data_IF_610336359418
#
_entry.id   IF_610336359418
#
_cell.length_a   1.000
_cell.length_b   1.000
_cell.length_c   1.000
_cell.angle_alpha   90.00
_cell.angle_beta   90.00
_cell.angle_gamma   90.00
#
_symmetry.space_group_name_H-M   'P 1'
#
loop_
_entity.id
_entity.type
_entity.pdbx_description
1 polymer ?
#
# COMPACT_ATOMS: atom_id res chain seq x y z
N UNK A 1 4.97 5.55 9.16
CA UNK A 1 3.96 5.24 7.79
C UNK A 1 3.66 5.76 6.53
N UNK A 2 3.62 5.70 5.22
CA UNK A 2 3.64 6.55 4.35
C UNK A 2 2.30 6.20 3.76
N UNK A 3 1.53 7.25 3.61
CA UNK A 3 0.24 7.24 2.42
C UNK A 3 0.24 7.93 1.55
N UNK A 4 -0.16 7.59 -0.03
CA UNK A 4 0.34 8.13 -1.31
C UNK A 4 -0.45 9.81 -1.20
N UNK A 5 0.37 10.80 -2.01
CA UNK A 5 -0.43 12.60 -1.51
C UNK A 5 -2.20 12.63 -2.03
N UNK A 6 -2.08 11.36 -2.93
CA UNK A 6 -3.64 11.98 -4.00
C UNK A 6 -4.79 11.07 -3.14
N UNK A 7 -4.47 11.03 -1.77
CA UNK A 7 -5.21 10.09 0.07
C UNK A 7 -5.68 11.26 0.53
N UNK A 8 -7.01 10.76 0.96
CA UNK A 8 -7.66 11.56 2.59
C UNK A 8 -7.84 10.61 3.15
N UNK A 9 -7.49 11.00 5.04
CA UNK A 9 -7.61 10.24 5.54
C UNK A 9 -8.91 10.34 6.11
N UNK A 10 -9.92 9.49 6.23
CA UNK A 10 -11.23 9.73 6.79
C UNK A 10 -11.49 9.72 8.53
N UNK A 11 -10.60 8.26 8.85
CA UNK A 11 -10.39 8.35 10.29
C UNK A 11 -8.71 8.04 10.75
N UNK A 12 -8.83 7.98 12.11
CA UNK A 12 -7.56 7.42 12.50
C UNK A 12 -7.12 6.39 12.42
N UNK A 13 -5.52 6.29 11.60
CA UNK A 13 -4.91 4.85 11.72
C UNK A 13 -4.36 4.36 13.19
N UNK A 14 -4.14 5.19 13.87
CA UNK A 14 -3.55 5.29 15.24
C UNK A 14 -3.93 3.77 15.81
N UNK A 15 -5.05 3.06 15.53
CA UNK A 15 -5.18 1.48 16.12
C UNK A 15 -4.13 0.46 15.25
N UNK A 16 -4.18 0.63 13.95
CA UNK A 16 -3.35 -0.18 13.07
C UNK A 16 -1.15 0.30 13.28
N UNK A 17 -1.54 1.67 13.28
CA UNK A 17 0.20 2.18 13.87
C UNK A 17 0.41 1.17 14.97
N UNK A 18 -0.42 1.65 16.46
CA UNK A 18 0.09 0.87 17.64
C UNK A 18 0.09 -0.18 17.73
N UNK A 19 -0.78 -1.48 16.93
CA UNK A 19 -0.93 -2.56 16.89
C UNK A 19 -0.05 -3.80 16.04
N UNK A 20 0.68 -3.00 14.68
CA UNK A 20 1.22 -4.24 13.80
C UNK A 20 2.32 -3.29 13.46
N UNK A 21 3.38 -4.42 13.17
CA UNK A 21 4.52 -4.14 13.28
C UNK A 21 5.04 -3.26 11.59
N UNK A 22 4.80 -4.37 10.84
CA UNK A 22 4.50 -3.68 9.40
C UNK A 22 3.02 -3.92 8.32
N UNK A 23 2.61 -3.08 7.95
CA UNK A 23 1.28 -3.47 7.00
C UNK A 23 1.36 -2.67 5.48
N UNK A 24 0.22 -3.39 4.49
CA UNK A 24 0.87 -2.46 3.58
C UNK A 24 -0.95 -2.63 2.83
N UNK A 25 -1.51 -1.96 2.16
CA UNK A 25 -2.56 -2.74 1.45
C UNK A 25 -1.82 -3.58 0.12
N UNK A 26 -3.53 -4.01 -0.35
CA UNK A 26 -3.05 -5.16 -1.71
C UNK A 26 -3.18 -3.95 -3.17
N UNK A 27 -3.02 -4.10 -3.93
CA UNK A 27 -3.18 -3.45 -5.71
C UNK A 27 -4.56 -3.62 -6.01
N UNK A 28 -5.93 -2.87 -6.02
CA UNK A 28 -6.74 -2.72 -6.66
C UNK A 28 -6.86 -3.25 -8.07
N UNK A 29 -6.74 -4.45 -7.75
CA UNK A 29 -7.33 -5.22 -9.50
C UNK A 29 -8.73 -4.99 -9.67
N UNK A 30 -8.92 -4.98 -10.70
CA UNK A 30 -10.23 -4.68 -11.74
C UNK A 30 -10.12 -6.46 -12.28
N UNK A 31 -9.11 -6.72 -12.10
CA UNK A 31 -9.31 -8.87 -13.12
C UNK A 31 -8.64 -9.41 -12.17
N UNK A 32 -9.23 -10.57 -12.61
CA UNK A 32 -8.50 -11.87 -12.13
C UNK A 32 -6.38 -12.19 -12.09
N UNK A 33 -5.80 -11.42 -12.82
CA UNK A 33 -4.81 -11.28 -13.29
C UNK A 33 -3.26 -10.98 -12.42
N UNK A 34 -3.66 -10.12 -11.04
CA UNK A 34 -3.11 -9.39 -10.34
C UNK A 34 -3.32 -9.78 -8.65
N UNK A 35 -4.07 -10.89 -8.21
CA UNK A 35 -4.76 -10.52 -7.36
C UNK A 35 -3.79 -10.57 -6.01
N UNK A 36 -2.54 -10.71 -5.89
CA UNK A 36 -1.62 -11.03 -5.09
C UNK A 36 -0.09 -9.65 -4.65
N UNK A 37 -0.27 -8.87 -4.99
CA UNK A 37 0.07 -7.46 -5.45
C UNK A 37 0.13 -6.49 -4.43
N UNK A 38 1.50 -6.10 -3.39
CA UNK A 38 1.30 -5.20 -2.58
C UNK A 38 1.18 -4.03 -2.99
N UNK A 39 0.63 -3.17 -2.38
CA UNK A 39 0.97 -1.74 -2.98
C UNK A 39 1.45 -1.10 -1.95
N UNK A 40 2.57 0.04 -2.16
CA UNK A 40 3.16 0.91 -1.24
C UNK A 40 2.01 2.35 -0.83
N UNK A 41 1.04 2.37 -1.68
CA UNK A 41 0.32 3.10 -1.37
C UNK A 41 -0.11 3.52 -0.04
N UNK A 42 -0.01 2.62 0.98
CA UNK A 42 -0.59 2.79 1.96
C UNK A 42 0.64 1.97 2.84
N UNK A 43 1.60 2.40 3.53
CA UNK A 43 2.94 1.40 3.74
C UNK A 43 3.01 1.63 5.54
N UNK A 44 2.54 0.94 6.47
CA UNK A 44 3.62 0.95 7.42
C UNK A 44 4.34 0.12 8.32
N UNK A 45 5.21 0.94 9.20
CA UNK A 45 6.07 0.14 9.16
C UNK A 45 7.16 0.30 10.48
N UNK A 46 7.25 -0.34 11.91
CA UNK A 46 8.24 0.30 12.87
C UNK A 46 9.21 0.34 12.19
N UNK A 47 10.35 1.29 13.19
CA UNK A 47 11.70 2.21 13.17
C UNK A 47 12.37 0.86 12.86
N UNK A 48 13.10 0.90 11.76
CA UNK A 48 14.29 0.50 11.23
C UNK A 48 13.81 -1.05 11.16
N UNK A 49 12.18 -1.27 10.51
CA UNK A 49 12.09 -2.43 10.10
C UNK A 49 12.92 -3.34 9.37
N UNK A 50 13.51 -4.73 8.44
CA UNK A 50 14.06 -5.07 7.65
C UNK A 50 13.50 -4.96 6.28
N UNK A 51 12.47 -5.04 6.47
CA UNK A 51 12.26 -5.11 5.10
C UNK A 51 12.24 -3.59 4.41
N UNK A 52 12.10 -2.50 5.26
CA UNK A 52 12.71 -1.00 4.33
C UNK A 52 14.09 -1.22 4.55
N UNK A 53 15.02 -1.57 4.93
CA UNK A 53 16.37 -1.64 4.79
C UNK A 53 16.69 -2.70 3.79
N UNK A 54 15.80 -3.91 3.54
CA UNK A 54 15.86 -5.05 2.25
C UNK A 54 15.73 -3.46 0.90
N UNK A 55 13.60 -2.94 1.12
CA UNK A 55 13.80 -1.78 -0.03
C UNK A 55 14.92 -0.91 -0.67
N UNK A 56 15.49 -0.27 0.61
CA UNK A 56 16.67 1.10 0.09
C UNK A 56 17.81 0.28 -0.43
N UNK A 57 18.28 -1.06 0.05
CA UNK A 57 18.97 -1.70 -0.45
C UNK A 57 19.17 -1.95 -1.71
N UNK A 58 17.98 -2.91 -2.21
CA UNK A 58 17.31 -3.30 -3.74
C UNK A 58 17.59 -2.55 -4.65
N UNK A 59 16.26 -1.22 -4.13
CA UNK A 59 15.81 -0.17 -5.36
C UNK A 59 16.73 0.45 -6.33
N UNK A 60 18.20 0.28 -6.18
CA UNK A 60 19.44 1.16 -7.09
C UNK A 60 19.17 0.08 -7.94
N UNK A 61 19.36 -1.26 -7.86
CA UNK A 61 19.14 -2.75 -8.41
C UNK A 61 18.05 -2.77 -9.41
N UNK A 62 17.13 -2.30 -8.88
CA UNK A 62 15.76 -2.09 -9.03
C UNK A 62 15.06 -1.60 -10.20
N UNK A 63 15.43 -0.24 -10.31
CA UNK A 63 15.29 0.67 -11.13
C UNK A 63 16.76 0.50 -12.46
N UNK A 64 17.75 0.14 -12.57
CA UNK A 64 18.27 -0.58 -13.30
C UNK A 64 17.97 -1.92 -14.63
N UNK A 65 17.34 -2.63 -13.53
CA UNK A 65 16.85 -4.39 -14.36
C UNK A 65 15.17 -3.35 -14.76
N UNK A 66 14.83 -3.29 -13.94
CA UNK A 66 13.53 -3.31 -14.30
C UNK A 66 13.03 -1.72 -15.48
N UNK A 67 11.65 -2.01 -16.15
CA UNK A 67 11.24 -0.74 -17.19
C UNK A 67 10.21 -0.58 -16.74
N UNK A 68 9.38 0.78 -16.15
CA UNK A 68 7.88 1.55 -15.57
C UNK A 68 8.28 1.34 -13.91
N UNK A 69 7.70 2.65 -13.56
CA UNK A 69 7.36 3.00 -12.09
C UNK A 69 7.11 1.97 -11.24
N UNK A 70 5.92 0.96 -12.13
CA UNK A 70 5.41 0.02 -11.25
C UNK A 70 6.32 -0.98 -10.91
N UNK A 71 7.10 -1.53 -11.92
CA UNK A 71 8.07 -2.78 -11.52
C UNK A 71 9.65 -2.19 -10.66
N UNK A 72 10.12 -1.19 -10.82
CA UNK A 72 10.89 -0.24 -10.35
C UNK A 72 11.35 0.05 -9.11
N UNK A 73 9.53 0.80 -8.85
CA UNK A 73 9.83 0.77 -7.36
C UNK A 73 8.40 1.56 -6.45
N UNK A 74 7.11 0.63 -7.48
CA UNK A 74 5.79 0.60 -7.27
C UNK A 74 5.71 -0.67 -6.56
N UNK A 75 4.44 -1.41 -6.92
CA UNK A 75 3.89 -2.85 -6.59
C UNK A 75 4.24 -4.02 -6.93
N UNK A 76 4.84 -3.94 -7.80
CA UNK A 76 6.08 -5.00 -8.35
C UNK A 76 7.54 -5.44 -7.82
N UNK A 77 7.53 -3.94 -7.47
CA UNK A 77 9.35 -4.14 -6.58
C UNK A 77 8.75 -4.39 -5.36
N UNK A 78 7.30 -3.85 -4.35
CA UNK A 78 7.29 -4.01 -3.26
C UNK A 78 6.76 -5.50 -2.82
N UNK A 79 6.73 -6.59 -4.26
CA UNK A 79 6.35 -7.35 -3.90
C UNK A 79 7.47 -8.25 -3.76
N UNK A 80 8.58 -8.17 -4.45
CA UNK A 80 9.53 -8.24 -4.40
C UNK A 80 10.26 -8.80 -3.34
N UNK A 81 10.49 -7.11 -3.23
CA UNK A 81 11.05 -7.26 -1.27
C UNK A 81 10.80 -7.91 -0.41
N UNK A 82 9.38 -7.69 -0.41
CA UNK A 82 8.52 -8.94 0.76
C UNK A 82 8.76 -10.38 0.60
N UNK A 83 8.98 -11.05 -0.81
CA UNK A 83 9.31 -12.22 -1.42
C UNK A 83 10.53 -12.49 -1.09
N UNK A 84 11.11 -11.91 -1.84
CA UNK A 84 12.65 -12.21 -1.73
C UNK A 84 13.22 -12.53 -1.14
N UNK A 85 13.35 -11.55 0.33
CA UNK A 85 13.60 -11.27 1.68
C UNK A 85 12.72 -12.08 2.29
N UNK A 86 11.86 -12.66 2.36
CA UNK A 86 11.28 -13.79 3.41
C UNK A 86 10.15 -12.98 4.44
N UNK A 87 10.14 -11.51 4.16
CA UNK A 87 9.17 -10.49 5.18
C UNK A 87 7.32 -10.77 5.05
N UNK A 88 6.93 -11.79 4.16
CA UNK A 88 5.71 -12.48 4.02
C UNK A 88 5.00 -12.90 5.47
N UNK A 89 5.31 -12.92 6.37
CA UNK A 89 4.68 -13.67 7.53
C UNK A 89 4.83 -11.82 8.41
N UNK A 90 5.79 -11.28 8.31
CA UNK A 90 5.65 -10.04 8.60
C UNK A 90 5.25 -9.10 9.07
N UNK A 91 5.22 -8.94 7.55
CA UNK A 91 4.05 -7.25 7.11
C UNK A 91 2.44 -8.09 6.70
N UNK A 92 1.47 -7.95 7.22
CA UNK A 92 0.28 -8.02 7.05
C UNK A 92 -0.43 -6.97 5.64
N UNK A 93 -1.01 -7.84 4.57
CA UNK A 93 -1.24 -7.36 3.66
C UNK A 93 -2.87 -7.36 4.34
N UNK A 94 -3.66 -5.72 4.06
CA UNK A 94 -4.41 -5.52 3.85
C UNK A 94 -5.37 -5.35 2.60
N UNK A 95 -6.52 -6.08 2.54
CA UNK A 95 -7.50 -5.60 0.79
C UNK A 95 -7.17 -4.23 0.62
N UNK A 96 -7.06 -3.64 -0.42
CA UNK A 96 -7.39 -2.61 -1.15
C UNK A 96 -8.61 -1.57 -0.81
N UNK A 97 -9.87 -2.58 -0.41
CA UNK A 97 -11.35 -1.80 0.01
C UNK A 97 -10.85 -0.94 1.34
N UNK A 98 -9.99 -2.21 2.13
CA UNK A 98 -9.51 -1.12 3.92
C UNK A 98 -8.86 0.81 3.30
N UNK A 99 -8.87 0.53 2.62
CA UNK A 99 -8.31 1.91 2.39
C UNK A 99 -8.40 2.80 1.29
N UNK A 100 -8.64 2.12 0.49
CA UNK A 100 -8.97 2.75 -1.19
C UNK A 100 -10.55 2.44 -1.38
N UNK A 101 -11.24 3.52 -1.48
CA UNK A 101 -12.77 3.33 -1.32
C UNK A 101 -13.38 4.46 -2.59
N UNK A 102 -13.91 4.07 -3.19
CA UNK A 102 -14.77 4.89 -4.21
C UNK A 102 -15.46 5.64 -3.24
N UNK A 103 -16.32 7.24 -3.50
CA UNK A 103 -17.51 7.76 -3.35
C UNK A 103 -18.13 7.29 -2.50
N UNK A 104 -18.98 6.05 -3.34
CA UNK A 104 -19.96 5.60 -3.20
C UNK A 104 -20.05 4.71 -2.02
N UNK A 105 -18.55 4.16 -1.90
CA UNK A 105 -18.07 3.11 -1.42
C UNK A 105 -18.18 3.83 0.19
N UNK A 106 -17.69 4.77 0.19
CA UNK A 106 -16.82 5.32 1.42
C UNK A 106 -18.78 5.96 2.34
N UNK A 107 -19.63 6.49 1.37
CA UNK A 107 -20.67 6.97 1.82
C UNK A 107 -21.68 5.56 2.15
N UNK A 108 -21.47 4.39 1.79
CA UNK A 108 -22.32 3.25 1.43
C UNK A 108 -21.75 2.55 3.30
N UNK A 109 -20.63 2.36 3.67
CA UNK A 109 -20.39 1.65 3.81
C UNK A 109 -19.02 1.91 5.38
N UNK A 110 -19.09 3.43 5.53
CA UNK A 110 -18.01 4.08 6.30
C UNK A 110 -16.95 3.93 6.66
N UNK A 111 -16.40 3.36 5.45
CA UNK A 111 -14.81 2.40 5.49
C UNK A 111 -14.13 2.25 6.61
N UNK A 112 -13.66 1.26 6.83
CA UNK A 112 -12.82 1.02 8.30
C UNK A 112 -11.85 2.13 8.79
N UNK A 113 -11.60 2.38 7.51
CA UNK A 113 -9.84 3.26 7.58
C UNK A 113 -10.42 4.61 6.33
N UNK A 114 -11.14 4.54 5.42
CA UNK A 114 -11.51 5.37 4.07
C UNK A 114 -10.66 6.15 4.29
N UNK A 115 -9.42 5.92 2.79
CA UNK A 115 -8.61 6.64 2.25
C UNK A 115 -9.71 6.93 0.57
N UNK A 116 -10.25 8.11 0.59
CA UNK A 116 -10.66 8.81 -0.67
C UNK A 116 -9.63 9.03 -1.53
N UNK A 117 -9.65 8.32 -2.39
CA UNK A 117 -8.66 9.14 -3.97
C UNK A 117 -9.05 10.34 -4.61
N UNK A 118 -7.87 11.46 -4.73
CA UNK A 118 -8.16 12.68 -4.89
C UNK A 118 -8.69 12.56 -5.94
N UNK A 119 -8.71 12.09 -7.19
CA UNK A 119 -9.88 11.84 -8.51
C UNK A 119 -10.83 11.99 -7.93
N UNK A 120 -11.38 11.21 -6.56
CA UNK A 120 -12.70 11.10 -5.92
C UNK A 120 -13.19 12.28 -5.88
N UNK A 121 -12.01 13.17 -5.39
CA UNK A 121 -12.47 14.05 -4.24
C UNK A 121 -12.67 15.46 -5.44
N UNK A 122 -12.41 15.43 -6.58
CA UNK A 122 -12.31 16.10 -7.81
C UNK A 122 -13.59 16.17 -8.29
N UNK A 123 -14.43 14.94 -8.20
CA UNK A 123 -15.91 14.69 -8.52
C UNK A 123 -16.95 15.18 -7.80
N UNK A 124 -16.89 14.80 -6.72
CA UNK A 124 -17.30 15.38 -5.31
C UNK A 124 -17.45 16.83 -5.49
N UNK A 125 -16.64 17.88 -6.08
CA UNK A 125 -16.32 19.05 -5.57
C UNK A 125 -17.59 20.02 -7.13
#
# INVERSE_FOLDING_TARGET
>A
MFVDPDHLPLRSLDVLVASIGAFCSTVASHGASRPHMLSPSVLGATRNHPMLWHAIRDLPHSVLVYRGVWDQSGPGFLTRVVRDHGHFREVVPFHWTLFEQSEEAAKAHGGAFGFVQAKSVEAMA
#
